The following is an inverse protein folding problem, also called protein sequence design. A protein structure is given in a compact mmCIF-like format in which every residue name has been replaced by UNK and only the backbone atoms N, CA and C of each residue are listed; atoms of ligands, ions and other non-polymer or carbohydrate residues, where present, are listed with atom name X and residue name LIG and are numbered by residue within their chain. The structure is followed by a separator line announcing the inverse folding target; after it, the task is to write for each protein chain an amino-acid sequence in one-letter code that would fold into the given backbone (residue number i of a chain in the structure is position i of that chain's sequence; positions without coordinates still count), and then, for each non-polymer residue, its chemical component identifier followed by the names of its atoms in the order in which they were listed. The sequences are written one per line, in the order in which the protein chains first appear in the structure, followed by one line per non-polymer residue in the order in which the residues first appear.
data_IF_546665440540
#
_entry.id   IF_546665440540
#
_cell.length_a   1.000
_cell.length_b   1.000
_cell.length_c   1.000
_cell.angle_alpha   90.00
_cell.angle_beta   90.00
_cell.angle_gamma   90.00
#
_symmetry.space_group_name_H-M   'P 1'
#
loop_
_entity.id
_entity.type
_entity.pdbx_description
1 polymer ?
#
# COMPACT_ATOMS: atom_id res chain seq x y z
N UNK A 1 -37.88 13.44 26.55
CA UNK A 1 -36.88 12.59 26.00
C UNK A 1 -35.61 11.99 26.84
N UNK A 2 -35.87 10.99 26.92
CA UNK A 2 -34.74 10.05 28.01
C UNK A 2 -33.52 9.88 27.31
N UNK A 3 -32.77 10.73 27.47
CA UNK A 3 -31.10 10.46 27.20
C UNK A 3 -31.03 9.46 27.54
N UNK A 4 -30.76 8.44 26.80
CA UNK A 4 -30.07 7.05 26.96
C UNK A 4 -28.67 7.28 26.91
N UNK A 5 -27.64 6.89 27.82
CA UNK A 5 -26.37 7.06 27.52
C UNK A 5 -26.15 6.23 27.16
N UNK A 6 -24.74 6.09 26.58
CA UNK A 6 -24.51 5.11 25.64
C UNK A 6 -23.99 3.88 26.84
N UNK A 7 -23.16 4.58 27.79
CA UNK A 7 -22.70 3.78 29.22
C UNK A 7 -24.18 2.39 29.46
N UNK A 8 -25.49 2.82 29.19
CA UNK A 8 -26.34 2.54 29.68
C UNK A 8 -26.71 1.25 29.35
N UNK A 9 -26.78 1.51 28.08
CA UNK A 9 -26.55 0.52 26.47
C UNK A 9 -25.55 -0.24 26.86
N UNK A 10 -24.44 -0.01 26.88
CA UNK A 10 -23.49 -1.35 26.90
C UNK A 10 -23.88 -2.39 28.40
N UNK A 11 -24.09 -1.90 29.22
CA UNK A 11 -24.21 -2.74 30.28
C UNK A 11 -25.74 -3.31 30.20
N UNK A 12 -26.50 -2.39 29.47
CA UNK A 12 -27.86 -3.72 29.03
C UNK A 12 -27.56 -4.72 28.10
N UNK A 13 -26.74 -4.47 27.10
CA UNK A 13 -26.57 -5.55 26.19
C UNK A 13 -25.31 -6.66 26.71
N UNK A 14 -24.67 -6.14 27.54
CA UNK A 14 -23.38 -7.41 28.49
C UNK A 14 -24.10 -8.92 28.54
N UNK A 15 -22.92 -9.67 28.12
CA UNK A 15 -21.38 -9.60 28.20
C UNK A 15 -20.98 -9.36 26.71
N UNK A 16 -21.97 -9.84 25.83
CA UNK A 16 -21.58 -10.48 24.52
C UNK A 16 -21.65 -9.20 23.16
N UNK A 17 -21.74 -8.21 23.53
CA UNK A 17 -22.08 -6.52 22.68
C UNK A 17 -20.74 -5.71 22.95
N UNK A 18 -20.19 -5.26 22.28
CA UNK A 18 -19.59 -4.10 22.51
C UNK A 18 -19.47 -2.95 21.53
N UNK A 19 -19.84 -1.57 21.86
CA UNK A 19 -20.00 -0.19 21.07
C UNK A 19 -18.78 0.09 20.84
N UNK A 20 -18.36 0.17 19.41
CA UNK A 20 -17.59 1.22 18.60
C UNK A 20 -18.38 2.28 18.47
N UNK A 21 -17.70 3.74 19.22
CA UNK A 21 -17.59 4.92 18.66
C UNK A 21 -17.35 4.87 17.75
N UNK A 22 -16.41 4.83 16.72
CA UNK A 22 -16.25 5.26 15.73
C UNK A 22 -17.48 5.36 14.62
N UNK A 23 -17.78 3.95 14.63
CA UNK A 23 -19.03 3.68 13.49
C UNK A 23 -20.51 3.76 14.26
N UNK A 24 -20.33 4.13 15.44
CA UNK A 24 -21.78 4.55 16.01
C UNK A 24 -22.66 3.23 15.95
N UNK A 25 -22.07 1.68 15.92
CA UNK A 25 -22.57 0.74 16.29
C UNK A 25 -22.47 -0.43 17.34
N UNK A 26 -23.03 -0.98 17.48
CA UNK A 26 -22.89 -2.26 17.85
C UNK A 26 -22.65 -3.60 17.61
N UNK A 27 -21.84 -3.91 17.81
CA UNK A 27 -20.95 -5.38 17.37
C UNK A 27 -20.82 -6.74 18.52
N UNK A 28 -21.61 -7.68 18.42
CA UNK A 28 -21.23 -9.00 19.16
C UNK A 28 -19.88 -9.29 19.45
N UNK A 29 -19.63 -9.50 20.41
CA UNK A 29 -18.29 -9.51 20.94
C UNK A 29 -17.41 -10.18 20.17
N UNK A 30 -18.09 -11.68 20.18
CA UNK A 30 -17.67 -12.78 19.14
C UNK A 30 -17.22 -12.47 17.51
N UNK A 31 -17.99 -11.90 17.04
CA UNK A 31 -17.98 -10.99 15.42
C UNK A 31 -16.37 -9.99 15.81
N UNK A 32 -16.21 -9.58 16.92
CA UNK A 32 -14.96 -8.70 16.63
C UNK A 32 -14.05 -9.22 16.88
N UNK A 33 -13.92 -10.25 17.61
CA UNK A 33 -12.59 -11.23 17.84
C UNK A 33 -12.58 -11.93 16.60
N UNK A 34 -13.45 -12.37 15.74
CA UNK A 34 -13.13 -13.25 14.81
C UNK A 34 -12.71 -12.28 13.40
N UNK A 35 -11.66 -12.01 12.86
CA UNK A 35 -11.17 -11.91 11.72
C UNK A 35 -11.45 -12.64 10.44
N UNK A 36 -12.57 -12.01 9.70
CA UNK A 36 -12.91 -13.20 8.53
C UNK A 36 -11.89 -14.21 8.34
N UNK A 37 -12.42 -15.19 7.59
CA UNK A 37 -11.06 -15.99 6.98
C UNK A 37 -10.90 -15.62 5.99
N UNK A 38 -10.82 -14.98 5.03
CA UNK A 38 -10.85 -14.14 3.86
C UNK A 38 -9.69 -14.77 2.74
N UNK A 39 -10.41 -15.96 1.65
CA UNK A 39 -8.80 -16.76 0.93
C UNK A 39 -8.77 -15.39 0.18
N UNK A 40 -7.77 -14.62 -0.19
CA UNK A 40 -7.30 -13.54 -0.90
C UNK A 40 -6.38 -14.80 -2.30
N UNK A 41 -7.11 -14.55 -3.41
CA UNK A 41 -6.41 -14.84 -4.65
C UNK A 41 -5.42 -13.76 -5.58
N UNK A 42 -4.40 -14.49 -5.77
CA UNK A 42 -3.47 -12.82 -6.17
C UNK A 42 -3.05 -13.28 -7.48
N UNK A 43 -3.17 -12.87 -8.51
CA UNK A 43 -3.09 -13.16 -10.19
C UNK A 43 -1.87 -11.80 -10.51
N UNK A 44 -0.93 -12.27 -10.95
CA UNK A 44 -0.25 -11.40 -11.92
C UNK A 44 -1.23 -10.97 -13.60
N UNK A 45 -1.01 -9.32 -13.77
CA UNK A 45 -1.98 -9.19 -14.68
C UNK A 45 -1.70 -8.23 -15.41
N UNK A 46 -2.20 -7.53 -17.14
CA UNK A 46 -1.73 -6.49 -17.50
C UNK A 46 -1.74 -5.15 -17.01
N UNK A 47 -0.98 -4.58 -17.48
CA UNK A 47 -1.36 -3.27 -16.84
C UNK A 47 -2.38 -2.28 -17.10
N UNK A 48 -3.16 -2.71 -18.35
CA UNK A 48 -4.70 -2.41 -18.59
C UNK A 48 -5.43 -2.54 -17.67
N UNK A 49 -5.19 -3.17 -16.70
CA UNK A 49 -6.31 -3.38 -15.43
C UNK A 49 -5.98 -1.97 -14.63
N UNK A 50 -5.38 -1.68 -14.37
CA UNK A 50 -5.14 -0.67 -13.66
C UNK A 50 -5.83 0.78 -14.08
N UNK A 51 -5.90 1.01 -15.21
CA UNK A 51 -6.48 2.39 -15.53
C UNK A 51 -7.96 2.02 -15.42
N UNK A 52 -8.41 0.83 -15.76
CA UNK A 52 -10.17 0.44 -15.88
C UNK A 52 -10.61 0.12 -14.59
N UNK A 53 -10.22 -0.72 -13.57
CA UNK A 53 -10.44 -1.08 -12.02
C UNK A 53 -9.85 0.11 -11.01
N UNK A 54 -8.95 0.62 -10.94
CA UNK A 54 -8.57 1.23 -10.00
C UNK A 54 -7.52 2.23 -9.95
N UNK A 55 -7.69 3.38 -10.96
CA UNK A 55 -7.83 4.47 -11.19
C UNK A 55 -8.20 5.61 -10.39
N UNK A 56 -9.46 4.96 -10.48
CA UNK A 56 -10.51 6.26 -9.65
C UNK A 56 -10.23 5.99 -8.14
N UNK A 57 -10.39 4.72 -7.66
CA UNK A 57 -9.36 5.27 -6.01
C UNK A 57 -8.21 5.04 -5.77
N UNK A 58 -7.10 5.83 -6.57
CA UNK A 58 -5.86 6.33 -7.00
C UNK A 58 -5.24 7.70 -6.50
N UNK A 59 -5.42 8.44 -5.30
CA UNK A 59 -5.71 9.62 -5.16
C UNK A 59 -4.19 10.45 -6.13
N UNK A 60 -3.43 9.74 -7.00
CA UNK A 60 -2.62 10.03 -7.83
C UNK A 60 -2.34 10.00 -9.07
N UNK A 61 -2.40 11.11 -9.53
CA UNK A 61 -2.66 11.51 -11.51
C UNK A 61 -0.39 10.55 -11.99
N UNK A 62 -0.27 9.63 -11.93
CA UNK A 62 1.09 9.66 -12.50
C UNK A 62 0.86 8.55 -13.27
N UNK A 63 1.92 8.76 -14.45
CA UNK A 63 1.99 7.89 -15.77
C UNK A 63 2.47 6.15 -14.84
N UNK A 64 2.63 5.44 -16.40
CA UNK A 64 2.91 3.98 -15.96
C UNK A 64 4.14 3.77 -15.31
N UNK A 65 4.31 3.22 -14.42
CA UNK A 65 5.77 2.87 -13.78
C UNK A 65 6.82 1.79 -15.08
N UNK A 66 7.64 2.10 -15.03
CA UNK A 66 8.80 1.85 -16.06
C UNK A 66 8.67 0.25 -15.35
N UNK A 67 8.74 -0.85 -16.90
CA UNK A 67 8.87 -1.95 -16.54
C UNK A 67 8.38 -3.21 -15.78
N UNK A 68 7.17 -2.31 -14.85
CA UNK A 68 6.13 -2.51 -13.88
C UNK A 68 5.70 -4.72 -14.39
N UNK A 69 5.22 -4.82 -12.87
CA UNK A 69 4.48 -5.97 -13.29
C UNK A 69 3.24 -5.37 -12.48
N UNK A 70 2.30 -5.87 -12.67
CA UNK A 70 0.83 -5.57 -12.27
C UNK A 70 0.46 -6.86 -11.29
N UNK A 71 -0.10 -6.56 -10.37
CA UNK A 71 -1.05 -7.94 -9.02
C UNK A 71 -2.13 -7.67 -9.00
N UNK A 72 -3.34 -8.26 -8.64
CA UNK A 72 -4.72 -8.06 -8.50
C UNK A 72 -4.98 -9.14 -7.15
N UNK A 73 -5.26 -8.77 -5.91
CA UNK A 73 -5.77 -10.10 -5.42
C UNK A 73 -7.28 -9.80 -5.42
N UNK A 74 -8.02 -10.93 -5.60
CA UNK A 74 -9.19 -11.55 -5.36
C UNK A 74 -10.00 -12.05 -4.11
N UNK A 75 -11.17 -11.63 -3.92
CA UNK A 75 -12.09 -12.38 -3.21
C UNK A 75 -13.12 -12.61 -2.84
N UNK A 76 -13.88 -14.17 -3.39
CA UNK A 76 -15.01 -14.65 -4.02
C UNK A 76 -15.14 -14.40 -5.71
N UNK A 77 -13.96 -14.26 -6.11
CA UNK A 77 -14.25 -13.96 -7.47
C UNK A 77 -14.04 -12.06 -7.66
N UNK A 78 -14.07 -11.53 -7.25
CA UNK A 78 -14.35 -10.04 -6.99
C UNK A 78 -12.76 -9.15 -6.87
N UNK A 79 -12.13 -8.27 -7.86
CA UNK A 79 -11.18 -7.73 -7.47
C UNK A 79 -11.00 -6.79 -6.50
N UNK A 80 -10.39 -6.71 -5.34
CA UNK A 80 -10.47 -6.46 -3.94
C UNK A 80 -9.25 -5.31 -4.15
N UNK A 81 -8.40 -5.70 -4.33
CA UNK A 81 -6.62 -4.66 -4.56
C UNK A 81 -5.60 -5.09 -5.58
N UNK A 82 -4.65 -3.70 -5.28
CA UNK A 82 -4.20 -3.89 -6.70
C UNK A 82 -2.54 -3.55 -6.35
N UNK A 83 -1.65 -3.78 -6.68
CA UNK A 83 -0.17 -3.05 -6.86
C UNK A 83 0.63 -3.19 -8.05
N UNK A 84 1.60 -2.29 -7.93
CA UNK A 84 2.36 -2.03 -9.06
C UNK A 84 3.80 -2.32 -8.53
N UNK A 85 4.87 -3.66 -9.11
CA UNK A 85 5.99 -3.61 -8.85
C UNK A 85 7.31 -3.13 -9.35
N UNK A 86 7.42 -2.44 -9.73
CA UNK A 86 9.09 -2.05 -10.59
C UNK A 86 10.35 -2.26 -10.48
N UNK A 87 11.27 -2.89 -11.44
CA UNK A 87 12.69 -2.88 -10.77
C UNK A 87 13.62 -1.79 -10.44
N UNK A 88 14.22 -1.23 -9.80
CA UNK A 88 14.37 -0.20 -9.40
C UNK A 88 16.26 -0.83 -9.99
N UNK A 89 16.71 -0.76 -11.39
CA UNK A 89 17.72 -1.14 -11.77
C UNK A 89 19.29 -0.86 -11.40
N UNK A 90 19.23 0.30 -11.06
CA UNK A 90 20.66 1.83 -10.82
C UNK A 90 20.68 1.33 -9.28
N UNK A 91 19.80 0.63 -8.39
CA UNK A 91 19.88 0.33 -7.02
C UNK A 91 19.70 -1.50 -6.50
N UNK A 92 19.78 -2.00 -7.70
CA UNK A 92 19.61 -3.27 -7.57
C UNK A 92 18.59 -3.85 -6.98
N UNK A 93 17.08 -3.86 -6.72
CA UNK A 93 15.69 -3.68 -5.79
C UNK A 93 14.77 -3.59 -6.61
N UNK A 94 13.54 -3.98 -6.36
CA UNK A 94 12.12 -3.49 -6.55
C UNK A 94 11.85 -2.48 -5.57
N UNK A 95 10.70 -1.90 -6.23
CA UNK A 95 9.81 -1.19 -5.54
C UNK A 95 8.32 -1.50 -5.80
N UNK A 96 7.42 -1.38 -4.90
CA UNK A 96 6.10 -1.58 -4.93
C UNK A 96 5.89 -0.04 -5.01
N UNK A 97 4.85 -0.11 -5.71
CA UNK A 97 4.14 1.28 -5.63
C UNK A 97 2.24 1.01 -6.26
N UNK A 98 1.51 2.05 -6.26
CA UNK A 98 0.30 1.78 -6.57
C UNK A 98 -0.50 0.92 -5.81
N UNK A 99 -0.52 0.90 -4.64
CA UNK A 99 -1.01 0.17 -4.07
C UNK A 99 -2.65 0.62 -3.38
N UNK A 100 -3.86 -0.14 -4.32
CA UNK A 100 -5.05 0.43 -3.89
C UNK A 100 -5.36 -1.00 -3.38
N UNK A 101 -6.62 -0.60 -2.54
CA UNK A 101 -7.65 -1.67 -2.07
C UNK A 101 -9.02 -0.58 -2.13
N UNK A 102 -9.92 -1.68 -2.29
CA UNK A 102 -11.58 -1.03 -2.52
C UNK A 102 -11.91 -0.55 -1.40
N UNK A 103 -12.81 0.47 -1.25
CA UNK A 103 -13.03 1.20 -0.32
C UNK A 103 -13.97 -0.09 0.94
N UNK A 104 -14.35 -0.69 0.08
CA UNK A 104 -15.79 -1.90 1.39
C UNK A 104 -14.10 -2.89 1.37
N UNK A 105 -13.28 -2.85 1.64
CA UNK A 105 -12.38 -4.05 1.82
C UNK A 105 -11.36 -2.92 2.58
N UNK A 106 -11.40 -2.02 2.71
CA UNK A 106 -10.45 -1.31 3.44
C UNK A 106 -10.41 -1.39 4.78
N UNK A 107 -9.43 -1.42 6.00
CA UNK A 107 -9.41 -2.03 7.73
C UNK A 107 -9.26 -3.19 8.03
N UNK A 108 -9.53 -4.29 7.01
CA UNK A 108 -9.54 -5.71 7.36
C UNK A 108 -8.59 -6.10 7.32
N UNK A 109 -7.37 -5.50 6.75
CA UNK A 109 -5.88 -5.90 6.77
C UNK A 109 -5.74 -6.69 5.62
N UNK A 110 -6.61 -6.49 4.44
CA UNK A 110 -6.24 -7.16 2.91
C UNK A 110 -4.81 -6.65 2.71
N UNK A 111 -5.15 -5.02 2.62
CA UNK A 111 -4.10 -4.69 1.62
C UNK A 111 -2.55 -4.63 2.29
N UNK A 112 -2.36 -5.04 3.76
CA UNK A 112 -1.29 -5.19 3.93
C UNK A 112 -0.41 -6.83 3.85
N UNK A 113 -1.19 -7.67 3.96
CA UNK A 113 -1.34 -9.42 3.73
C UNK A 113 -1.01 -9.40 2.18
N UNK A 114 -1.71 -8.45 1.44
CA UNK A 114 -1.70 -8.83 -0.21
C UNK A 114 -0.34 -8.02 -0.47
N UNK A 115 0.27 -6.93 0.07
CA UNK A 115 1.29 -6.13 -0.55
C UNK A 115 2.46 -6.88 0.10
N UNK A 116 2.08 -7.84 1.42
CA UNK A 116 3.58 -8.57 1.74
C UNK A 116 3.97 -9.41 0.62
N UNK A 117 2.53 -10.45 0.22
CA UNK A 117 2.29 -11.75 -0.63
C UNK A 117 3.32 -11.76 -1.87
N UNK A 118 2.86 -10.20 -2.38
CA UNK A 118 3.27 -9.79 -3.78
C UNK A 118 5.26 -9.41 -3.38
N UNK A 119 5.82 -8.48 -2.13
CA UNK A 119 6.87 -8.18 -2.02
C UNK A 119 7.09 -9.40 -1.59
N UNK A 120 6.99 -10.42 -0.65
CA UNK A 120 7.74 -12.26 -0.81
C UNK A 120 7.95 -12.72 -1.72
N UNK A 121 7.07 -12.94 -3.04
CA UNK A 121 6.94 -13.37 -4.03
C UNK A 121 8.21 -12.49 -5.17
N UNK A 122 8.52 -11.37 -5.09
CA UNK A 122 9.56 -10.75 -5.29
C UNK A 122 11.08 -10.88 -4.91
N UNK A 123 10.98 -10.79 -3.69
CA UNK A 123 11.84 -11.28 -2.78
C UNK A 123 12.57 -12.27 -2.81
N UNK A 124 11.36 -13.99 -3.24
CA UNK A 124 11.87 -14.81 -3.55
C UNK A 124 12.67 -15.29 -5.40
N UNK A 125 12.99 -14.19 -5.83
CA UNK A 125 13.16 -13.96 -7.30
C UNK A 125 12.44 -14.59 -8.47
N UNK A 126 11.15 -14.68 -8.44
CA UNK A 126 9.93 -14.48 -8.98
C UNK A 126 9.37 -13.28 -9.53
N UNK A 127 10.35 -12.18 -9.75
CA UNK A 127 10.20 -11.18 -10.09
C UNK A 127 10.63 -10.83 -11.30
N UNK A 128 10.29 -9.68 -12.52
CA UNK A 128 10.97 -10.19 -13.57
C UNK A 128 12.72 -9.66 -13.95
N UNK A 129 13.10 -9.11 -12.69
CA UNK A 129 14.66 -9.42 -12.84
C UNK A 129 15.24 -11.34 -12.88
N UNK A 130 14.50 -11.84 -12.16
CA UNK A 130 14.74 -13.10 -11.79
C UNK A 130 15.65 -13.14 -10.55
N UNK A 131 15.98 -12.59 -9.97
CA UNK A 131 16.97 -12.28 -9.23
C UNK A 131 16.29 -11.74 -7.64
N UNK A 132 16.93 -12.09 -6.41
CA UNK A 132 16.19 -11.93 -5.19
C UNK A 132 16.95 -10.68 -4.69
N UNK A 133 16.00 -9.96 -4.88
CA UNK A 133 16.77 -8.59 -4.79
C UNK A 133 15.80 -7.95 -3.69
N UNK A 134 16.11 -7.00 -2.84
CA UNK A 134 15.79 -6.34 -1.48
C UNK A 134 13.66 -5.06 -2.79
N UNK A 135 12.64 -5.56 -1.58
CA UNK A 135 11.94 -4.80 -2.32
C UNK A 135 11.49 -3.52 -1.32
N UNK A 136 11.21 -2.20 -1.58
CA UNK A 136 10.91 -0.90 -0.90
C UNK A 136 9.27 -0.83 -1.41
N UNK A 137 8.72 -0.66 -0.33
CA UNK A 137 7.43 0.21 -0.37
C UNK A 137 7.47 1.81 0.22
N UNK A 138 6.88 2.68 -0.41
CA UNK A 138 6.80 4.10 0.02
C UNK A 138 5.50 4.61 0.10
N UNK A 139 5.07 5.32 1.07
CA UNK A 139 3.63 5.37 1.40
C UNK A 139 3.60 6.73 2.80
N UNK A 140 3.02 7.86 1.94
CA UNK A 140 2.15 8.77 2.90
C UNK A 140 0.87 8.20 3.69
N UNK A 141 0.55 7.38 3.73
CA UNK A 141 -0.89 7.13 4.14
C UNK A 141 -0.46 6.83 5.65
N UNK A 142 -1.48 7.59 6.93
CA UNK A 142 -0.99 7.27 8.01
C UNK A 142 -1.09 6.09 8.94
N UNK A 143 -2.01 5.51 8.50
CA UNK A 143 -2.83 4.18 8.92
C UNK A 143 -1.82 2.98 8.43
N UNK A 144 -1.45 3.14 6.90
CA UNK A 144 -0.44 1.88 6.26
C UNK A 144 0.87 2.38 7.21
N UNK A 145 1.33 3.66 7.37
CA UNK A 145 2.49 3.60 7.70
C UNK A 145 2.59 2.58 9.51
N UNK A 146 1.71 3.29 10.39
CA UNK A 146 1.30 2.55 11.62
C UNK A 146 1.27 1.33 11.37
N UNK A 147 0.55 0.76 10.41
CA UNK A 147 0.35 -0.50 10.36
C UNK A 147 1.59 -1.40 9.71
N UNK A 148 2.61 -0.85 8.81
CA UNK A 148 3.87 -1.47 8.52
C UNK A 148 5.06 -1.27 9.79
N UNK A 149 5.19 -0.20 10.88
CA UNK A 149 5.51 -0.30 11.52
C UNK A 149 5.48 -1.01 12.64
N UNK A 150 4.61 -1.92 12.74
CA UNK A 150 3.92 -2.57 14.03
C UNK A 150 4.59 -3.81 12.75
N UNK A 151 4.53 -4.27 11.82
CA UNK A 151 4.67 -5.10 11.37
C UNK A 151 6.13 -5.88 11.55
N UNK A 152 6.43 -7.40 12.10
CA UNK A 152 7.28 -7.67 11.90
C UNK A 152 8.22 -8.20 10.54
N UNK A 153 7.22 -7.78 9.58
CA UNK A 153 7.65 -8.21 8.25
C UNK A 153 8.38 -7.28 7.70
N UNK A 154 8.16 -5.69 7.85
CA UNK A 154 9.10 -4.58 7.65
C UNK A 154 9.44 -3.56 8.87
N UNK A 155 10.60 -3.10 7.62
CA UNK A 155 11.37 -2.02 8.43
C UNK A 155 11.40 -0.85 7.75
N UNK A 156 11.13 0.51 8.60
CA UNK A 156 11.14 1.96 8.30
C UNK A 156 12.58 1.99 7.83
N UNK A 157 12.72 2.47 6.69
CA UNK A 157 13.99 2.86 6.35
C UNK A 157 14.73 4.47 5.80
N UNK A 158 13.02 4.97 6.03
CA UNK A 158 13.36 5.96 5.34
C UNK A 158 11.89 7.36 6.28
N UNK A 159 12.00 8.67 6.17
CA UNK A 159 11.51 9.23 6.41
C UNK A 159 11.92 11.08 6.10
N UNK A 160 10.89 10.92 4.91
CA UNK A 160 11.32 12.36 3.83
C UNK A 160 10.23 13.34 4.16
N UNK A 161 10.52 14.58 4.90
CA UNK A 161 9.49 15.75 5.08
C UNK A 161 9.28 16.32 3.71
N UNK A 162 8.18 16.97 3.69
CA UNK A 162 7.77 18.63 2.96
C UNK A 162 8.39 18.62 1.42
N UNK A 163 8.39 18.00 0.61
CA UNK A 163 8.57 18.47 -0.98
C UNK A 163 10.03 18.00 -1.01
N UNK A 164 11.04 17.39 0.16
CA UNK A 164 12.32 17.06 -0.62
C UNK A 164 13.00 15.83 -1.49
N UNK A 165 11.12 14.83 -1.44
CA UNK A 165 11.39 14.22 -3.09
C UNK A 165 11.39 14.55 -3.92
N UNK A 166 10.69 15.76 -4.22
CA UNK A 166 10.49 16.43 -5.56
C UNK A 166 11.67 16.88 -5.91
N UNK A 167 12.30 17.72 -4.90
CA UNK A 167 13.84 18.41 -5.30
C UNK A 167 15.03 17.28 -5.76
N UNK A 168 14.71 15.97 -4.77
CA UNK A 168 15.50 14.85 -5.46
C UNK A 168 15.54 14.76 -6.97
N UNK A 169 13.92 14.09 -7.01
CA UNK A 169 13.75 13.62 -9.13
C UNK A 169 13.75 14.54 -9.44
N UNK A 170 13.22 15.98 -9.08
CA UNK A 170 13.71 17.21 -10.66
C UNK A 170 15.61 16.65 -10.63
N UNK A 171 16.50 16.92 -9.29
CA UNK A 171 17.65 17.16 -9.72
C UNK A 171 18.07 15.85 -10.26
N UNK A 172 17.78 14.38 -10.35
CA UNK A 172 18.12 13.27 -10.85
C UNK A 172 17.67 13.41 -12.30
N UNK A 173 16.09 13.67 -12.67
CA UNK A 173 16.12 13.65 -14.19
C UNK A 173 16.89 14.57 -14.78
N UNK A 174 16.93 16.19 -14.20
CA UNK A 174 18.21 16.97 -14.89
C UNK A 174 19.64 16.31 -14.92
N UNK A 175 19.72 15.81 -14.36
CA UNK A 175 21.39 14.63 -14.80
C UNK A 175 21.35 13.80 -15.34
N UNK A 176 20.11 12.86 -15.64
CA UNK A 176 20.07 12.21 -16.51
C UNK A 176 19.48 12.79 -18.01
N UNK A 177 19.40 14.09 -18.12
CA UNK A 177 18.71 14.11 -18.89
C UNK A 177 20.44 14.92 -19.68
N UNK A 178 20.95 15.12 -18.57
CA UNK A 178 22.24 16.36 -19.23
C UNK A 178 23.11 14.94 -19.84
N UNK A 179 23.31 13.70 -18.95
CA UNK A 179 24.32 12.48 -19.68
C UNK A 179 23.65 11.99 -21.01
N UNK A 180 22.02 12.60 -21.48
CA UNK A 180 21.75 11.76 -23.00
C UNK A 180 22.52 12.95 -23.98
N UNK A 181 22.63 14.38 -23.58
CA UNK A 181 23.14 15.44 -24.03
C UNK A 181 21.78 15.92 -24.75
N UNK A 182 20.24 15.58 -23.64
CA UNK A 182 19.24 16.60 -23.63
C UNK A 182 19.02 17.47 -23.10
N UNK A 183 18.84 18.42 -22.73
CA UNK A 183 17.97 19.81 -22.75
C UNK A 183 17.43 19.29 -20.97
N UNK A 184 17.62 19.08 -20.10
CA UNK A 184 16.67 18.70 -18.65
C UNK A 184 15.42 19.46 -19.07
N UNK A 185 14.29 18.72 -19.42
CA UNK A 185 12.78 19.66 -19.36
C UNK A 185 12.37 19.65 -17.54
N UNK A 186 12.25 20.67 -16.99
CA UNK A 186 12.10 20.62 -15.50
C UNK A 186 10.12 20.38 -15.88
N UNK A 187 10.03 19.14 -16.54
CA UNK A 187 8.88 18.39 -16.78
C UNK A 187 7.85 18.32 -14.94
N UNK A 188 6.86 18.52 -14.92
CA UNK A 188 6.14 18.77 -13.80
C UNK A 188 6.22 17.50 -12.84
N UNK A 189 6.77 17.55 -11.91
CA UNK A 189 7.57 16.75 -11.35
C UNK A 189 6.97 15.59 -10.91
N UNK A 190 7.16 14.50 -11.56
CA UNK A 190 6.95 13.18 -11.12
C UNK A 190 7.68 12.40 -10.02
N UNK A 191 6.86 12.40 -8.97
CA UNK A 191 7.76 11.97 -7.62
C UNK A 191 7.70 12.18 -6.81
N UNK A 192 7.51 13.55 -6.71
CA UNK A 192 7.92 14.70 -5.34
C UNK A 192 6.10 14.89 -5.10
N UNK A 193 5.61 14.81 -3.96
CA UNK A 193 4.43 15.27 -3.35
C UNK A 193 4.83 15.59 -2.29
N UNK A 194 4.11 17.05 -1.58
CA UNK A 194 4.55 17.81 -0.45
C UNK A 194 4.04 17.69 0.49
N UNK A 195 4.19 15.97 0.44
CA UNK A 195 3.62 14.87 1.76
C UNK A 195 4.65 14.26 2.55
N UNK A 196 4.81 14.63 3.67
CA UNK A 196 5.95 13.23 3.97
C UNK A 196 5.73 11.96 3.70
N UNK A 197 6.73 11.43 3.20
CA UNK A 197 6.84 9.95 2.29
C UNK A 197 7.82 9.36 3.44
N UNK A 198 7.28 8.10 3.67
CA UNK A 198 7.76 7.02 4.41
C UNK A 198 7.83 5.67 3.67
N UNK A 199 9.26 5.49 3.85
CA UNK A 199 10.54 4.46 3.18
C UNK A 199 10.61 2.89 4.05
N UNK A 200 9.72 2.00 3.63
CA UNK A 200 9.66 0.59 4.18
C UNK A 200 10.64 -0.12 3.35
N UNK A 201 11.22 -0.68 3.75
CA UNK A 201 12.13 -2.42 3.42
C UNK A 201 11.59 -3.65 3.70
N UNK A 202 11.28 -4.63 2.95
CA UNK A 202 10.40 -6.25 3.27
C UNK A 202 11.07 -6.59 4.08
N UNK A 203 11.14 -7.45 5.04
CA UNK A 203 12.33 -8.25 5.44
C UNK A 203 11.76 -9.62 5.48
N UNK A 204 10.74 -10.16 5.65
CA UNK A 204 10.33 -11.39 6.21
C UNK A 204 11.02 -12.36 7.48
N UNK A 205 10.80 -11.25 8.19
CA UNK A 205 11.69 -12.31 9.72
C UNK A 205 10.38 -13.11 9.83
N UNK A 206 9.98 -13.93 8.72
CA UNK A 206 8.94 -15.15 9.64
C UNK A 206 9.66 -16.16 10.41
N UNK A 207 9.01 -16.14 11.83
CA UNK A 207 9.22 -17.54 12.16
C UNK A 207 8.41 -19.16 11.50
#
# INVERSE_FOLDING_TARGET
EMCIRDSDIIEWLQPDWVYDMQEARFYNRDCLQRRPQLKLQIYKVRGTVFPRLFKQHYYLDLPAPVAAEYFVGFINGEPVCHVAVSPLFTAGAYRATRLVVMPEWQGIGVGTKFLAAVCEYHRQGHGRCGKMLPVFFHTSHPQLCGALRHSRKWVQTAASLYGANKTKSISSLIKSAARKGQPGRPTSGYGGHFRAVQAFKYINNGC
#
